data_IF_153420346612
#
_entry.id   IF_153420346612
#
_cell.length_a   1.000
_cell.length_b   1.000
_cell.length_c   1.000
_cell.angle_alpha   90.00
_cell.angle_beta   90.00
_cell.angle_gamma   90.00
#
_symmetry.space_group_name_H-M   'P 1'
#
loop_
_entity.id
_entity.type
_entity.pdbx_description
1 polymer ?
#
# COMPACT_ATOMS: atom_id res chain seq x y z
N UNK A 1 14.63 -1.62 -2.88
CA UNK A 1 13.99 -0.24 -2.51
C UNK A 1 13.19 -0.44 -1.38
N UNK A 2 13.91 1.48 -1.01
CA UNK A 2 12.81 1.96 0.42
C UNK A 2 11.44 1.58 0.20
N UNK A 3 11.24 2.20 -1.24
CA UNK A 3 9.76 2.13 -1.61
C UNK A 3 9.04 0.84 -0.99
N UNK A 4 9.16 -0.01 -1.69
CA UNK A 4 8.89 -1.30 -1.56
C UNK A 4 8.61 -1.82 -0.13
N UNK A 5 9.70 -1.24 0.65
CA UNK A 5 9.89 -2.11 1.89
C UNK A 5 8.79 -1.20 2.62
N UNK A 6 8.89 -0.15 2.19
CA UNK A 6 7.71 1.09 3.17
C UNK A 6 6.21 0.30 3.03
N UNK A 7 6.31 -0.60 2.20
CA UNK A 7 4.50 -0.83 1.50
C UNK A 7 4.38 -2.14 1.95
N UNK A 8 5.84 -2.90 1.56
CA UNK A 8 5.58 -4.02 2.47
C UNK A 8 5.37 -4.29 3.67
N UNK A 9 6.15 -3.42 4.48
CA UNK A 9 5.65 -3.05 5.86
C UNK A 9 4.41 -2.39 6.11
N UNK A 10 3.89 -2.05 5.09
CA UNK A 10 2.28 -0.96 5.37
C UNK A 10 1.52 -2.17 5.44
N UNK A 11 1.79 -3.14 4.30
CA UNK A 11 0.25 -4.05 4.13
C UNK A 11 0.51 -5.54 4.77
N UNK A 12 1.21 -5.75 5.33
CA UNK A 12 2.18 -6.50 5.80
C UNK A 12 2.61 -8.10 4.61
N UNK A 13 3.63 -7.80 3.68
CA UNK A 13 4.10 -7.97 2.26
C UNK A 13 5.44 -8.21 2.70
N UNK A 14 6.17 -9.57 2.11
CA UNK A 14 7.33 -9.44 1.66
C UNK A 14 8.01 -9.15 1.14
N UNK A 15 9.11 -8.78 0.32
CA UNK A 15 9.72 -8.47 -0.59
C UNK A 15 10.46 -10.17 -1.42
N UNK A 16 9.68 -9.95 -2.56
CA UNK A 16 9.74 -12.03 -3.10
C UNK A 16 10.72 -11.55 -4.21
N UNK A 17 10.99 -10.41 -4.66
CA UNK A 17 11.91 -10.33 -5.64
C UNK A 17 12.84 -8.65 -5.61
N UNK A 18 14.28 -8.44 -5.23
CA UNK A 18 14.58 -7.34 -5.62
C UNK A 18 16.06 -7.25 -7.05
N UNK A 19 16.14 -6.15 -7.33
CA UNK A 19 17.14 -5.70 -7.60
C UNK A 19 17.55 -4.17 -7.92
N UNK A 20 18.68 -3.98 -8.81
CA UNK A 20 18.83 -2.40 -8.83
C UNK A 20 17.76 -1.49 -9.20
N UNK A 21 16.96 -2.09 -10.30
CA UNK A 21 15.75 -1.20 -10.91
C UNK A 21 14.01 -1.57 -10.45
N UNK A 22 14.26 -2.66 -9.56
CA UNK A 22 12.65 -3.57 -9.77
C UNK A 22 12.96 -4.19 -8.32
N UNK A 23 11.42 -4.35 -7.77
CA UNK A 23 11.41 -4.92 -6.51
C UNK A 23 9.79 -5.07 -6.59
N UNK A 24 9.71 -6.72 -5.89
CA UNK A 24 8.25 -7.40 -5.88
C UNK A 24 8.05 -7.32 -4.86
N UNK A 25 6.46 -7.21 -4.10
CA UNK A 25 6.12 -7.73 -2.65
C UNK A 25 4.57 -8.21 -2.82
N UNK A 26 4.68 -9.07 -1.80
CA UNK A 26 3.26 -10.11 -2.25
C UNK A 26 3.07 -9.94 -0.76
N UNK A 27 1.65 -11.12 -0.43
CA UNK A 27 1.31 -10.93 1.03
C UNK A 27 2.12 -12.25 1.64
N UNK A 28 2.41 -12.21 3.04
CA UNK A 28 3.28 -13.19 3.43
C UNK A 28 2.67 -14.50 3.91
N UNK A 29 1.22 -14.55 3.32
CA UNK A 29 0.65 -15.88 3.47
C UNK A 29 0.45 -16.38 2.14
N UNK A 30 1.16 -15.93 0.76
CA UNK A 30 1.40 -16.06 -0.45
C UNK A 30 1.88 -17.25 -0.58
N UNK A 31 1.37 -18.32 -1.47
CA UNK A 31 2.68 -19.14 -2.21
C UNK A 31 3.72 -18.67 -3.24
N UNK A 32 4.86 -19.31 -2.85
CA UNK A 32 6.07 -18.47 -3.72
C UNK A 32 5.83 -19.69 -4.73
N UNK A 33 5.34 -21.19 -4.81
CA UNK A 33 5.45 -22.25 -5.51
C UNK A 33 4.80 -21.99 -6.71
N UNK A 34 4.81 -22.45 -8.15
CA UNK A 34 4.31 -22.75 -9.35
C UNK A 34 2.39 -23.41 -8.53
N UNK A 35 1.84 -22.85 -9.27
CA UNK A 35 0.40 -23.33 -8.80
C UNK A 35 0.49 -23.71 -10.16
N UNK A 36 -0.37 -25.10 -10.29
CA UNK A 36 -0.51 -25.69 -11.76
C UNK A 36 -2.44 -25.91 -11.75
N UNK A 37 -3.17 -25.62 -10.41
CA UNK A 37 -4.34 -25.29 -10.35
C UNK A 37 -4.51 -23.76 -10.65
N UNK A 38 -5.86 -23.88 -11.71
CA UNK A 38 -5.98 -22.30 -12.13
C UNK A 38 -6.75 -21.74 -11.42
N UNK A 39 -7.87 -22.47 -10.41
CA UNK A 39 -8.80 -21.62 -9.31
C UNK A 39 -7.44 -21.43 -8.26
N UNK A 40 -6.90 -21.90 -7.57
CA UNK A 40 -5.88 -21.91 -6.66
C UNK A 40 -5.21 -20.91 -6.87
N UNK A 41 -4.43 -20.60 -8.53
CA UNK A 41 -3.75 -19.56 -9.29
C UNK A 41 -4.86 -18.47 -9.03
N UNK A 42 -5.60 -17.88 -9.37
CA UNK A 42 -7.53 -17.23 -9.61
C UNK A 42 -6.69 -16.42 -7.92
N UNK A 43 -6.74 -17.32 -7.01
CA UNK A 43 -7.27 -16.99 -5.93
C UNK A 43 -5.86 -16.46 -4.88
N UNK A 44 -5.05 -16.33 -5.62
CA UNK A 44 -3.77 -15.79 -4.77
C UNK A 44 -4.13 -14.55 -5.19
N UNK A 45 -3.18 -13.61 -4.18
CA UNK A 45 -3.53 -12.28 -3.80
C UNK A 45 -2.67 -11.82 -4.90
N UNK A 46 -2.92 -9.90 -5.11
CA UNK A 46 -2.31 -9.55 -6.23
C UNK A 46 -1.25 -8.68 -5.44
N UNK A 47 -0.30 -9.05 -6.37
CA UNK A 47 1.19 -8.41 -5.38
C UNK A 47 1.31 -7.12 -6.04
N UNK A 48 2.48 -6.29 -5.68
CA UNK A 48 2.94 -5.12 -6.30
C UNK A 48 4.20 -4.89 -6.41
N UNK A 49 4.41 -4.17 -7.65
CA UNK A 49 6.18 -3.99 -8.44
C UNK A 49 5.99 -2.88 -8.44
N UNK A 50 7.43 -2.45 -8.05
CA UNK A 50 8.18 -1.08 -7.48
C UNK A 50 9.05 -1.08 -8.89
N UNK A 51 8.90 -0.21 -9.93
CA UNK A 51 10.25 0.17 -11.42
C UNK A 51 10.63 1.33 -10.87
N UNK A 52 11.86 1.25 -11.08
CA UNK A 52 12.94 2.29 -10.63
C UNK A 52 12.15 3.71 -12.30
N UNK A 53 11.91 4.74 -11.93
CA UNK A 53 12.09 5.53 -13.36
C UNK A 53 12.50 6.96 -12.54
N UNK A 54 13.12 7.85 -14.18
CA UNK A 54 14.15 8.60 -13.62
C UNK A 54 13.13 10.20 -13.38
N UNK A 55 11.87 10.26 -13.13
CA UNK A 55 10.90 11.14 -13.05
C UNK A 55 10.47 11.20 -11.43
N UNK A 56 10.63 12.38 -11.09
CA UNK A 56 9.57 12.19 -9.39
C UNK A 56 8.31 12.26 -9.75
N UNK A 57 7.52 12.17 -8.61
CA UNK A 57 5.81 12.89 -8.63
C UNK A 57 5.44 13.79 -8.47
N UNK A 58 4.89 13.97 -9.40
CA UNK A 58 4.86 15.85 -9.53
C UNK A 58 3.27 15.93 -10.04
N UNK A 59 1.76 15.08 -10.19
CA UNK A 59 0.95 15.27 -10.52
C UNK A 59 0.17 14.10 -9.91
N UNK A 60 -0.87 14.27 -9.68
CA UNK A 60 -1.87 13.47 -8.61
C UNK A 60 -2.41 12.46 -9.21
N UNK A 61 -2.27 11.29 -8.72
CA UNK A 61 -2.33 9.59 -8.85
C UNK A 61 -3.81 9.59 -9.46
N UNK A 62 -3.89 8.94 -10.64
CA UNK A 62 -4.89 8.57 -11.20
C UNK A 62 -5.37 7.28 -10.91
N UNK A 63 -4.56 6.69 -10.44
CA UNK A 63 -4.99 5.45 -8.91
C UNK A 63 -4.48 5.10 -8.36
N UNK A 64 -5.37 4.81 -7.14
CA UNK A 64 -4.58 4.89 -5.72
C UNK A 64 -5.09 3.66 -4.61
N UNK A 65 -4.19 3.70 -3.58
CA UNK A 65 -4.54 2.36 -2.77
C UNK A 65 -5.18 2.43 -1.56
N UNK A 66 -6.30 1.96 -1.27
CA UNK A 66 -7.07 2.28 -0.14
C UNK A 66 -7.43 1.44 1.12
N UNK A 67 -6.59 1.82 2.13
CA UNK A 67 -6.30 0.58 3.44
C UNK A 67 -7.75 0.69 4.13
N UNK A 68 -8.14 0.20 4.37
CA UNK A 68 -9.00 -0.15 5.69
C UNK A 68 -8.68 -1.20 6.73
N UNK A 69 -8.38 -0.53 8.06
CA UNK A 69 -8.41 -1.80 8.91
C UNK A 69 -9.77 -2.28 9.41
N UNK A 70 -9.33 -2.89 9.79
CA UNK A 70 -10.31 -4.12 10.55
C UNK A 70 -11.31 -3.25 11.79
N UNK A 71 -12.33 -3.86 12.36
CA UNK A 71 -13.25 -2.81 13.37
C UNK A 71 -12.42 -3.26 14.69
N UNK A 72 -11.49 -4.43 14.45
CA UNK A 72 -10.99 -4.91 16.29
C UNK A 72 -9.30 -4.23 16.04
N UNK A 73 -8.94 -3.23 15.06
CA UNK A 73 -8.14 -2.07 14.76
C UNK A 73 -8.29 -0.96 15.05
N UNK A 74 -7.49 0.36 15.74
CA UNK A 74 -7.50 0.95 15.53
C UNK A 74 -7.19 2.02 14.53
N UNK A 75 -7.90 2.64 13.97
CA UNK A 75 -7.61 3.67 12.87
C UNK A 75 -6.56 4.82 13.20
N UNK A 76 -6.93 5.46 13.98
CA UNK A 76 -6.32 6.83 14.38
C UNK A 76 -5.08 6.36 14.44
N UNK A 77 -4.86 5.28 15.33
CA UNK A 77 -3.28 4.51 15.66
C UNK A 77 -2.12 4.31 14.17
N UNK A 78 -3.62 3.59 13.26
CA UNK A 78 -2.62 3.67 12.24
C UNK A 78 -2.50 4.19 11.28
N UNK A 79 -3.00 5.33 11.69
CA UNK A 79 -2.50 6.74 10.83
C UNK A 79 -1.81 7.38 11.49
N UNK A 80 -1.29 7.27 12.77
CA UNK A 80 -0.06 7.59 13.37
C UNK A 80 0.82 6.95 13.12
N UNK A 81 0.93 5.52 13.11
CA UNK A 81 2.29 4.31 12.73
C UNK A 81 2.57 5.00 11.19
N UNK A 82 1.99 4.90 10.63
CA UNK A 82 1.95 5.36 9.01
C UNK A 82 3.08 7.04 8.97
N UNK A 83 2.58 8.01 9.73
CA UNK A 83 3.20 9.50 9.84
C UNK A 83 4.40 9.20 10.37
N UNK A 84 4.67 8.38 11.45
CA UNK A 84 5.95 8.05 11.87
C UNK A 84 6.70 7.84 11.13
N UNK A 85 6.10 6.95 10.11
CA UNK A 85 7.21 5.93 9.51
C UNK A 85 7.80 6.78 8.10
N UNK A 86 7.12 7.98 7.73
CA UNK A 86 7.33 8.66 6.66
C UNK A 86 6.55 8.86 5.78
N UNK A 87 5.27 8.35 6.01
CA UNK A 87 4.26 8.92 5.30
C UNK A 87 3.55 10.97 5.89
N UNK A 88 3.26 11.25 4.83
CA UNK A 88 2.48 12.91 4.96
C UNK A 88 0.89 12.97 4.64
N UNK A 89 0.44 13.86 5.63
CA UNK A 89 -0.93 14.27 5.27
C UNK A 89 -1.07 15.19 3.78
N UNK A 90 -2.56 14.84 3.19
CA UNK A 90 -2.50 15.71 2.13
C UNK A 90 -4.21 15.51 1.75
N UNK A 91 -4.06 17.36 1.51
CA UNK A 91 -5.43 17.72 0.90
C UNK A 91 -5.54 17.73 -0.70
N UNK A 92 -6.45 16.70 -0.80
CA UNK A 92 -6.79 16.93 -2.46
C UNK A 92 -8.15 17.40 -2.65
N UNK A 93 -8.49 18.32 -1.53
CA UNK A 93 -10.42 18.68 -2.23
C UNK A 93 -10.73 18.08 -1.01
N UNK A 94 -10.93 17.09 -0.72
CA UNK A 94 -12.00 15.76 0.00
C UNK A 94 -12.66 16.94 0.73
N UNK A 95 -12.08 18.15 1.56
CA UNK A 95 -13.42 18.68 2.55
C UNK A 95 -12.85 17.87 3.83
N UNK A 96 -13.69 18.66 5.20
CA UNK A 96 -13.26 18.22 6.32
C UNK A 96 -14.34 17.40 6.91
N UNK A 97 -15.29 16.74 6.13
CA UNK A 97 -16.45 15.96 6.54
C UNK A 97 -16.65 14.45 5.88
N UNK A 98 -15.69 14.11 5.48
CA UNK A 98 -15.36 13.13 5.14
C UNK A 98 -14.83 11.91 5.82
N UNK A 99 -15.31 10.70 5.88
CA UNK A 99 -14.71 9.08 6.52
C UNK A 99 -13.56 8.74 6.35
N UNK A 100 -12.76 9.14 5.40
CA UNK A 100 -11.52 8.37 4.94
C UNK A 100 -10.24 10.33 5.29
N UNK A 101 -8.96 9.53 5.56
CA UNK A 101 -8.01 10.26 5.13
C UNK A 101 -6.86 9.91 4.26
N UNK A 102 -6.56 11.10 3.58
CA UNK A 102 -5.85 11.13 2.67
C UNK A 102 -3.93 11.59 3.33
N UNK A 103 -3.46 10.36 2.49
CA UNK A 103 -1.95 10.90 3.24
C UNK A 103 -1.33 10.11 1.55
N UNK A 104 0.37 10.47 1.82
CA UNK A 104 0.94 10.50 0.78
C UNK A 104 2.43 9.46 1.38
N UNK A 105 2.76 8.53 0.89
CA UNK A 105 4.00 7.96 1.52
C UNK A 105 5.14 8.60 1.18
N UNK A 106 6.13 7.63 1.43
CA UNK A 106 7.74 8.47 1.40
C UNK A 106 7.86 9.29 0.16
N UNK A 107 7.70 8.65 -1.41
CA UNK A 107 7.76 9.29 -2.48
C UNK A 107 6.55 10.34 -3.23
N UNK A 108 5.49 10.14 -2.34
CA UNK A 108 4.70 11.16 -2.49
C UNK A 108 3.11 10.93 -3.34
N UNK A 109 3.08 9.64 -3.40
CA UNK A 109 2.13 8.79 -3.95
C UNK A 109 0.76 8.87 -3.02
N UNK A 110 -0.05 9.42 -3.40
CA UNK A 110 -1.36 9.51 -2.45
C UNK A 110 -1.97 8.38 -2.01
N UNK A 111 -2.88 7.86 -1.15
CA UNK A 111 -3.17 6.85 -0.66
C UNK A 111 -4.33 6.87 0.43
N UNK A 112 -5.35 6.41 0.52
CA UNK A 112 -6.61 6.54 1.74
C UNK A 112 -6.36 5.70 2.66
N UNK A 113 -6.31 6.15 4.36
CA UNK A 113 -6.93 5.07 5.50
C UNK A 113 -8.21 5.41 4.95
N UNK A 114 -8.94 4.05 4.99
CA UNK A 114 -10.27 4.57 5.13
C UNK A 114 -10.86 3.85 6.25
N UNK A 115 -12.12 3.95 7.34
CA UNK A 115 -12.97 3.80 8.28
C UNK A 115 -13.11 2.22 8.34
N UNK A 116 -12.78 2.10 9.56
CA UNK A 116 -13.02 0.35 9.70
C UNK A 116 -14.03 -0.24 9.55
N UNK A 117 -13.47 -1.58 9.32
CA UNK A 117 -14.86 -2.00 8.60
C UNK A 117 -14.27 -3.90 8.10
N UNK A 118 -15.27 -4.62 8.51
CA UNK A 118 -14.74 -5.84 8.45
C UNK A 118 -15.95 -6.85 7.40
N UNK A 119 -15.75 -5.96 6.41
CA UNK A 119 -16.28 -6.42 4.87
C UNK A 119 -15.02 -6.14 3.89
#
# INVERSE_FOLDING_TARGET
AAQARWWAETLDYFVVFESEDEAAIIPRWASVEPMEDLEAFRKQPQGLVFVKVPEGKTVKNRLHIDLAPHTSEDRDAEIARLLERGATRVDVGQGSDVSWTVLADPEGNEFCVLSARNL
#
